data_IF_845396140083
#
_entry.id   IF_845396140083
#
_cell.length_a   1.000
_cell.length_b   1.000
_cell.length_c   1.000
_cell.angle_alpha   90.00
_cell.angle_beta   90.00
_cell.angle_gamma   90.00
#
_symmetry.space_group_name_H-M   'P 1'
#
loop_
_entity.id
_entity.type
_entity.pdbx_description
1 polymer ?
#
# COMPACT_ATOMS: atom_id res chain seq x y z
N UNK A 1 -24.83 -21.61 12.16
CA UNK A 1 -24.86 -19.72 12.40
C UNK A 1 -23.11 -19.67 13.05
N UNK A 2 -23.50 -20.54 14.82
CA UNK A 2 -21.74 -20.42 15.45
C UNK A 2 -20.33 -20.13 14.56
N UNK A 3 -20.24 -21.72 14.32
CA UNK A 3 -19.50 -22.53 13.02
C UNK A 3 -18.95 -21.48 12.25
N UNK A 4 -19.91 -21.09 11.30
CA UNK A 4 -19.83 -20.17 9.99
C UNK A 4 -19.27 -18.79 10.21
N UNK A 5 -19.53 -18.22 11.59
CA UNK A 5 -19.13 -16.93 12.05
C UNK A 5 -18.04 -17.16 13.06
N UNK A 6 -16.96 -18.04 13.33
CA UNK A 6 -16.02 -18.58 13.40
C UNK A 6 -15.02 -18.21 12.08
N UNK A 7 -15.45 -19.21 11.45
CA UNK A 7 -14.66 -19.33 10.30
C UNK A 7 -14.53 -18.23 9.45
N UNK A 8 -15.38 -17.02 9.23
CA UNK A 8 -15.63 -16.20 9.02
C UNK A 8 -14.93 -15.02 9.19
N UNK A 9 -14.33 -14.76 10.50
CA UNK A 9 -13.65 -14.23 10.95
C UNK A 9 -12.17 -15.16 11.20
N UNK A 10 -11.64 -16.56 11.01
CA UNK A 10 -10.53 -16.28 10.78
C UNK A 10 -10.25 -16.36 9.26
N UNK A 11 -11.32 -16.51 8.50
CA UNK A 11 -10.55 -15.80 6.71
C UNK A 11 -10.13 -14.39 6.75
N UNK A 12 -11.23 -13.47 7.89
CA UNK A 12 -11.05 -12.00 7.73
C UNK A 12 -9.43 -12.03 8.35
N UNK A 13 -9.32 -12.41 9.08
CA UNK A 13 -8.06 -12.53 10.06
C UNK A 13 -6.83 -12.95 9.22
N UNK A 14 -6.81 -13.88 8.69
CA UNK A 14 -5.45 -14.21 7.70
C UNK A 14 -5.40 -13.51 6.87
N UNK A 15 -6.60 -12.97 6.14
CA UNK A 15 -6.74 -11.98 4.89
C UNK A 15 -5.83 -10.63 4.95
N UNK A 16 -6.56 -9.71 6.79
CA UNK A 16 -5.63 -8.56 7.09
C UNK A 16 -4.03 -8.93 7.08
N UNK A 17 -3.65 -10.04 8.20
CA UNK A 17 -2.48 -9.87 8.19
C UNK A 17 -1.41 -10.46 6.59
N UNK A 18 -1.82 -10.76 5.72
CA UNK A 18 -1.34 -10.96 4.65
C UNK A 18 -1.68 -10.00 4.15
N UNK A 19 -2.60 -8.75 4.30
CA UNK A 19 -2.56 -7.30 3.20
C UNK A 19 -1.79 -6.84 4.43
N UNK A 20 -1.50 -7.03 5.27
CA UNK A 20 -0.39 -5.82 6.37
C UNK A 20 0.36 -5.92 5.84
N UNK A 21 1.02 -7.70 5.63
CA UNK A 21 2.34 -7.40 5.56
C UNK A 21 3.16 -7.15 4.24
N UNK A 22 2.68 -7.51 3.21
CA UNK A 22 2.54 -7.20 1.78
C UNK A 22 2.30 -5.43 2.02
N UNK A 23 1.81 -4.60 2.43
CA UNK A 23 2.38 -3.15 2.49
C UNK A 23 3.03 -2.87 3.23
N UNK A 24 3.33 -3.72 4.11
CA UNK A 24 5.01 -2.82 5.27
C UNK A 24 6.02 -3.58 4.14
N UNK A 25 6.17 -4.49 3.96
CA UNK A 25 6.98 -4.90 2.35
C UNK A 25 6.27 -3.80 1.23
N UNK A 26 5.99 -3.60 0.61
CA UNK A 26 6.21 -2.50 -0.08
C UNK A 26 6.48 -1.14 0.64
N UNK A 27 6.31 -0.63 1.67
CA UNK A 27 6.64 0.23 2.06
C UNK A 27 8.34 0.80 2.63
N UNK A 28 8.81 -0.61 2.68
CA UNK A 28 10.29 -0.94 3.30
C UNK A 28 11.08 -0.74 1.77
N UNK A 29 10.13 -1.50 1.06
CA UNK A 29 11.16 -2.00 -0.61
C UNK A 29 11.28 -0.30 -1.06
N UNK A 30 9.99 0.40 -0.80
CA UNK A 30 10.30 1.72 -1.86
C UNK A 30 11.08 2.77 -0.91
N UNK A 31 11.19 2.66 0.01
CA UNK A 31 12.04 3.42 1.21
C UNK A 31 13.43 2.93 0.72
N UNK A 32 13.68 1.78 0.92
CA UNK A 32 15.05 1.41 0.74
C UNK A 32 15.72 1.74 -0.62
N UNK A 33 14.57 1.75 -1.67
CA UNK A 33 15.04 2.01 -3.29
C UNK A 33 15.36 3.29 -3.12
N UNK A 34 14.28 4.23 -2.48
CA UNK A 34 14.79 5.67 -2.18
C UNK A 34 16.34 6.02 -2.16
N UNK A 35 16.67 5.44 -0.41
CA UNK A 35 17.58 5.68 0.38
C UNK A 35 18.73 5.21 -1.02
N UNK A 36 18.74 4.11 -1.57
CA UNK A 36 19.89 3.68 -2.47
C UNK A 36 20.22 4.69 -3.60
N UNK A 37 19.57 5.25 -4.38
CA UNK A 37 19.48 6.09 -4.68
C UNK A 37 19.76 8.12 -4.75
N UNK A 38 19.21 8.52 -3.20
CA UNK A 38 20.03 9.78 -2.90
C UNK A 38 21.23 9.86 -1.73
N UNK A 39 21.52 7.98 -1.42
CA UNK A 39 22.97 8.07 -0.83
C UNK A 39 23.98 8.46 -1.76
N UNK A 40 25.37 9.37 -1.80
CA UNK A 40 25.99 9.73 -2.70
C UNK A 40 26.90 8.34 -2.87
N UNK A 41 26.87 7.71 -2.03
CA UNK A 41 27.58 6.23 -1.70
C UNK A 41 27.41 5.30 -2.84
N UNK A 42 26.17 5.05 -3.79
CA UNK A 42 26.42 4.06 -4.27
C UNK A 42 26.69 3.64 -5.95
N UNK A 43 28.24 4.08 -6.29
CA UNK A 43 29.31 3.47 -7.13
C UNK A 43 28.26 3.32 -8.32
N UNK A 44 27.68 2.07 -7.62
CA UNK A 44 26.55 1.05 -8.57
C UNK A 44 26.06 1.98 -9.51
N UNK A 45 25.43 3.12 -8.94
CA UNK A 45 24.97 3.63 -9.91
C UNK A 45 25.39 5.23 -10.81
N UNK A 46 26.51 5.49 -10.65
CA UNK A 46 27.38 6.51 -11.73
C UNK A 46 26.80 5.68 -13.36
N UNK A 47 26.70 5.17 -13.40
CA UNK A 47 26.14 4.87 -14.77
C UNK A 47 25.00 5.12 -15.24
N UNK A 48 24.11 5.63 -14.30
CA UNK A 48 22.98 6.04 -14.71
C UNK A 48 22.37 7.15 -15.25
N UNK A 49 22.17 7.71 -15.97
CA UNK A 49 22.07 9.15 -16.32
C UNK A 49 20.82 9.87 -15.09
N UNK A 50 20.87 10.83 -14.87
CA UNK A 50 20.31 11.86 -13.51
C UNK A 50 18.69 11.83 -13.72
N UNK A 51 18.66 11.84 -15.15
CA UNK A 51 16.86 11.77 -15.49
C UNK A 51 16.58 9.91 -15.15
N UNK A 52 17.12 9.24 -15.88
CA UNK A 52 16.74 7.94 -15.13
C UNK A 52 16.76 7.56 -13.99
N UNK A 53 17.70 8.50 -12.82
CA UNK A 53 17.76 7.94 -11.16
C UNK A 53 16.46 8.70 -10.80
N UNK A 54 16.47 9.84 -11.42
CA UNK A 54 14.88 10.62 -11.43
C UNK A 54 13.80 9.82 -11.46
N UNK A 55 13.43 9.10 -12.06
CA UNK A 55 12.39 8.85 -12.50
C UNK A 55 12.50 7.60 -12.19
N UNK A 56 13.17 6.70 -11.03
CA UNK A 56 13.75 5.53 -10.77
C UNK A 56 12.95 6.08 -8.92
N UNK A 57 13.19 6.74 -8.70
CA UNK A 57 13.02 7.83 -7.31
C UNK A 57 11.86 7.96 -7.31
N UNK A 58 11.43 8.71 -8.49
CA UNK A 58 10.01 8.96 -8.19
C UNK A 58 9.18 7.74 -8.44
N UNK A 59 9.14 6.75 -9.00
CA UNK A 59 8.52 5.72 -9.23
C UNK A 59 8.31 5.04 -7.56
N UNK A 60 9.56 4.44 -6.93
CA UNK A 60 9.71 4.42 -5.68
C UNK A 60 8.50 5.43 -4.87
N UNK A 61 8.85 6.77 -4.92
CA UNK A 61 8.24 7.40 -3.81
C UNK A 61 6.64 7.41 -4.01
N UNK A 62 6.13 7.17 -5.17
CA UNK A 62 4.89 7.66 -5.49
C UNK A 62 4.11 6.07 -4.71
N UNK A 63 4.67 4.95 -5.54
CA UNK A 63 4.51 3.70 -4.89
C UNK A 63 4.49 3.43 -3.27
N UNK A 64 5.59 4.12 -2.39
CA UNK A 64 5.25 4.25 -0.67
C UNK A 64 3.80 5.58 -0.79
N UNK A 65 3.78 6.83 -1.29
CA UNK A 65 2.97 7.62 -1.20
C UNK A 65 1.29 6.84 -1.17
N UNK A 66 1.36 6.15 -2.07
CA UNK A 66 -0.42 5.53 -2.35
C UNK A 66 -0.34 4.35 -1.43
N UNK A 67 0.61 4.07 -0.86
CA UNK A 67 0.55 3.06 0.22
C UNK A 67 0.17 3.28 1.60
N UNK A 68 0.96 4.28 1.79
CA UNK A 68 0.74 5.43 3.12
C UNK A 68 -1.03 5.61 3.39
N UNK A 69 -1.51 6.65 1.80
CA UNK A 69 -2.96 6.81 1.79
C UNK A 69 -3.74 5.80 1.73
N UNK A 70 -3.45 4.46 1.32
CA UNK A 70 -4.17 3.38 1.41
C UNK A 70 -4.41 2.85 2.71
N UNK A 71 -3.31 2.87 3.69
CA UNK A 71 -3.20 2.54 4.72
C UNK A 71 -4.15 3.57 6.01
N UNK A 72 -3.99 5.05 5.53
CA UNK A 72 -4.84 5.79 6.30
C UNK A 72 -6.08 5.92 5.87
N UNK A 73 -6.48 5.65 4.71
CA UNK A 73 -8.17 5.33 4.35
C UNK A 73 -8.86 4.16 4.86
N UNK A 74 -7.94 2.80 4.92
CA UNK A 74 -8.04 1.76 5.89
C UNK A 74 -8.22 2.10 6.87
N UNK A 75 -7.51 2.85 7.97
CA UNK A 75 -7.20 2.84 9.20
C UNK A 75 -8.45 4.09 9.96
N UNK A 76 -9.03 5.23 8.70
CA UNK A 76 -10.27 6.09 8.85
C UNK A 76 -11.17 5.23 8.69
N UNK A 77 -11.57 4.20 7.60
CA UNK A 77 -12.85 3.61 7.72
C UNK A 77 -13.40 2.66 8.99
N UNK A 78 -12.06 2.16 9.24
CA UNK A 78 -12.56 0.93 10.57
C UNK A 78 -12.56 2.08 11.53
N UNK A 79 -12.30 3.22 11.79
CA UNK A 79 -12.39 4.26 13.37
C UNK A 79 -13.54 4.02 12.99
N UNK A 80 -14.66 4.53 11.82
CA UNK A 80 -15.81 5.13 11.44
C UNK A 80 -16.70 4.08 11.27
N UNK A 81 -16.34 2.82 11.20
CA UNK A 81 -17.50 1.56 11.58
C UNK A 81 -17.57 1.46 12.64
N UNK A 82 -16.11 1.03 13.44
CA UNK A 82 -16.19 0.85 14.99
C UNK A 82 -16.85 1.85 15.97
N UNK A 83 -16.93 3.30 15.79
CA UNK A 83 -17.25 4.58 16.14
C UNK A 83 -18.94 3.70 16.24
N UNK A 84 -19.58 3.73 14.86
CA UNK A 84 -21.15 3.57 14.46
C UNK A 84 -21.61 1.91 15.04
N UNK A 85 -20.99 1.29 15.57
CA UNK A 85 -21.07 -0.12 16.17
C UNK A 85 -21.61 1.08 18.14
N UNK A 86 -20.86 1.30 18.17
CA UNK A 86 -20.94 1.85 20.01
C UNK A 86 -22.01 2.70 20.35
N UNK A 87 -22.01 4.01 18.64
CA UNK A 87 -23.54 4.86 18.86
C UNK A 87 -24.28 4.89 17.66
N UNK A 88 -25.34 4.38 17.89
CA UNK A 88 -26.27 4.55 17.19
C UNK A 88 -26.59 5.39 16.07
N UNK A 89 -26.78 6.47 16.96
CA UNK A 89 -26.91 8.07 16.36
C UNK A 89 -25.63 8.43 15.01
N UNK A 90 -24.66 7.70 15.66
CA UNK A 90 -23.06 8.08 14.97
C UNK A 90 -23.77 6.91 12.91
N UNK A 91 -24.01 6.12 12.99
CA UNK A 91 -24.89 5.21 12.12
C UNK A 91 -25.71 6.30 10.96
N UNK A 92 -26.59 7.38 11.34
CA UNK A 92 -26.84 7.95 10.67
C UNK A 92 -26.27 8.76 9.76
N UNK A 93 -25.21 9.10 10.42
CA UNK A 93 -24.09 10.37 9.66
C UNK A 93 -23.78 10.04 8.26
N UNK A 94 -23.43 10.82 7.41
CA UNK A 94 -23.14 10.95 6.20
C UNK A 94 -21.39 10.24 6.10
N UNK A 95 -20.55 10.36 7.44
CA UNK A 95 -19.48 9.79 7.46
C UNK A 95 -19.73 7.94 7.61
N UNK A 96 -20.50 8.23 8.39
CA UNK A 96 -20.77 6.59 8.63
C UNK A 96 -21.12 5.90 7.29
N UNK A 97 -21.69 6.71 6.52
CA UNK A 97 -22.81 5.80 5.52
C UNK A 97 -21.52 5.77 4.21
N UNK A 98 -20.44 6.26 4.14
CA UNK A 98 -19.51 6.74 3.59
C UNK A 98 -18.51 5.83 3.52
N UNK A 99 -18.28 5.68 4.76
CA UNK A 99 -16.70 4.53 5.26
C UNK A 99 -17.60 3.10 5.11
N UNK A 100 -18.95 3.19 5.50
CA UNK A 100 -19.55 1.97 5.00
C UNK A 100 -19.54 1.18 3.87
N UNK A 101 -19.87 2.52 2.71
CA UNK A 101 -20.28 1.58 1.37
C UNK A 101 -18.56 1.73 0.87
N UNK A 102 -17.07 2.16 1.30
CA UNK A 102 -16.38 1.81 0.61
C UNK A 102 -15.68 0.77 1.25
N UNK A 103 -16.04 0.42 2.36
CA UNK A 103 -15.37 -0.66 3.36
C UNK A 103 -15.99 -2.00 2.44
N UNK A 104 -16.90 -2.42 1.43
CA UNK A 104 -17.17 -2.96 0.47
C UNK A 104 -16.20 -3.59 -0.37
N UNK A 105 -15.45 -2.17 -0.87
CA UNK A 105 -14.76 -1.93 -1.89
C UNK A 105 -13.32 -2.27 -1.95
N UNK A 106 -13.43 -3.81 -2.03
CA UNK A 106 -11.58 -4.66 -1.63
C UNK A 106 -10.77 -4.51 -2.42
N UNK A 107 -11.62 -4.01 -4.10
CA UNK A 107 -11.02 -3.85 -5.09
C UNK A 107 -10.13 -2.65 -4.97
N UNK A 108 -10.41 -2.05 -4.36
CA UNK A 108 -9.21 -0.19 -3.87
C UNK A 108 -8.02 -0.89 -3.73
N UNK A 109 -7.96 -1.46 -2.87
CA UNK A 109 -6.71 -2.34 -2.10
C UNK A 109 -5.70 -3.23 -3.02
N UNK A 110 -6.47 -3.60 -3.94
CA UNK A 110 -5.94 -4.43 -4.91
C UNK A 110 -5.28 -3.56 -6.07
N UNK A 111 -6.47 -3.09 -6.71
CA UNK A 111 -5.78 -1.95 -7.74
C UNK A 111 -4.59 -1.28 -7.61
N UNK A 112 -4.25 -0.69 -5.84
CA UNK A 112 -3.50 0.02 -5.23
C UNK A 112 -2.41 -1.32 -4.98
N UNK A 113 -2.42 -2.09 -4.60
CA UNK A 113 -1.17 -3.01 -4.76
C UNK A 113 -0.47 -3.46 -6.08
N UNK A 114 -1.51 -3.54 -6.53
CA UNK A 114 -0.46 -3.98 -8.49
C UNK A 114 -0.22 -2.93 -8.91
N UNK A 115 -0.56 -1.59 -8.86
CA UNK A 115 -0.28 -0.42 -9.19
C UNK A 115 1.35 -0.68 -8.53
N UNK A 116 1.62 -0.60 -7.26
CA UNK A 116 2.88 -0.57 -6.69
C UNK A 116 3.66 -1.57 -7.12
N UNK A 117 3.29 -2.61 -7.15
CA UNK A 117 3.91 -3.46 -7.91
C UNK A 117 4.46 -3.57 -9.08
N UNK A 118 3.60 -3.07 -10.21
CA UNK A 118 4.28 -2.82 -11.40
C UNK A 118 5.16 -1.27 -11.16
N UNK A 119 5.20 -0.36 -10.52
CA UNK A 119 5.87 0.52 -10.37
C UNK A 119 7.36 0.37 -10.06
N UNK A 120 7.05 -0.81 -9.04
CA UNK A 120 8.50 -0.86 -7.90
C UNK A 120 9.74 -2.35 -9.01
N UNK A 121 8.33 -3.27 -9.76
CA UNK A 121 8.95 -3.69 -10.68
C UNK A 121 9.42 -3.15 -11.94
N UNK A 122 8.67 -2.31 -12.66
CA UNK A 122 9.35 -1.52 -13.60
C UNK A 122 11.40 -0.55 -13.08
N UNK A 123 10.65 0.45 -11.79
CA UNK A 123 11.91 0.79 -11.59
C UNK A 123 12.67 -0.20 -11.34
N UNK A 124 13.03 -1.08 -10.89
CA UNK A 124 13.61 -2.25 -10.72
C UNK A 124 14.61 -2.55 -11.88
N UNK A 125 13.63 -3.23 -12.70
CA UNK A 125 13.94 -3.68 -14.51
C UNK A 125 14.52 -2.58 -14.79
N UNK A 126 14.62 -1.11 -15.11
CA UNK A 126 15.32 -0.24 -15.20
C UNK A 126 16.83 0.00 -14.41
N UNK A 127 16.48 -0.61 -13.43
CA UNK A 127 17.97 -0.39 -12.49
C UNK A 127 18.77 -1.73 -13.22
N UNK A 128 18.09 -2.97 -13.02
CA UNK A 128 19.14 -4.00 -13.72
C UNK A 128 19.14 -4.20 -15.03
N UNK A 129 18.65 -3.50 -15.57
CA UNK A 129 18.74 -3.26 -17.08
C UNK A 129 20.34 -1.93 -17.33
N UNK A 130 19.94 -1.04 -16.77
CA UNK A 130 21.39 -0.44 -16.38
C UNK A 130 22.69 -1.11 -15.55
N UNK A 131 22.74 -2.04 -15.38
CA UNK A 131 23.49 -3.34 -14.65
C UNK A 131 24.06 -4.26 -15.40
N UNK A 132 23.56 -4.74 -15.88
CA UNK A 132 23.07 -6.13 -17.08
C UNK A 132 22.94 -5.93 -18.16
N UNK A 133 23.67 -4.86 -19.46
CA UNK A 133 23.17 -4.95 -21.09
C UNK A 133 23.49 -5.74 -21.76
#
# INVERSE_FOLDING_TARGET
MKQESLDAKGYFEQYWRYCSSLRNWFVAYGIGGCILFVSDKAELFQQMTLERKRVVVIAFLVGVIVQVLLAGLNKWIHWYIYWGKEDEGFRQTWRYKASDRISTQFWIDVVVDLITFGAFGAATGTVIMAFFP
#
